data_IF_476501373430
#
_entry.id   IF_476501373430
#
_cell.length_a   1.000
_cell.length_b   1.000
_cell.length_c   1.000
_cell.angle_alpha   90.00
_cell.angle_beta   90.00
_cell.angle_gamma   90.00
#
_symmetry.space_group_name_H-M   'P 1'
#
loop_
_entity.id
_entity.type
_entity.pdbx_description
1 polymer ?
#
# COMPACT_ATOMS: atom_id res chain seq x y z
N UNK A 1 30.10 -2.78 -7.16
CA UNK A 1 29.58 -3.47 -7.65
C UNK A 1 28.80 -4.70 -7.02
N UNK A 2 29.36 -5.70 -7.36
CA UNK A 2 28.97 -7.26 -7.14
C UNK A 2 29.79 -7.41 -5.29
N UNK A 3 31.24 -6.75 -5.59
CA UNK A 3 31.05 -6.65 -4.07
C UNK A 3 30.57 -6.17 -2.80
N UNK A 4 30.02 -4.97 -3.29
CA UNK A 4 28.67 -4.53 -2.03
C UNK A 4 27.26 -5.28 -1.89
N UNK A 5 27.15 -5.76 -3.24
CA UNK A 5 25.77 -6.74 -3.37
C UNK A 5 25.82 -7.89 -2.26
N UNK A 6 27.41 -8.61 -2.40
CA UNK A 6 27.54 -9.37 -1.49
C UNK A 6 28.03 -9.27 -0.07
N UNK A 7 28.53 -8.23 0.64
CA UNK A 7 28.03 -7.55 1.65
C UNK A 7 27.30 -7.47 2.29
N UNK A 8 26.00 -7.05 1.42
CA UNK A 8 24.44 -6.17 1.92
C UNK A 8 23.85 -7.60 1.32
N UNK A 9 24.01 -9.10 1.27
CA UNK A 9 23.16 -9.80 0.41
C UNK A 9 22.42 -10.26 2.19
N UNK A 10 22.83 -9.87 3.22
CA UNK A 10 22.01 -10.60 4.74
C UNK A 10 20.93 -9.43 4.33
N UNK A 11 21.22 -8.11 4.42
CA UNK A 11 19.79 -7.42 4.47
C UNK A 11 19.32 -7.58 3.03
N UNK A 12 19.71 -7.46 1.40
CA UNK A 12 19.13 -7.43 0.44
C UNK A 12 17.99 -8.81 0.26
N UNK A 13 18.88 -10.00 1.26
CA UNK A 13 17.49 -10.88 0.75
C UNK A 13 17.14 -11.37 2.27
N UNK A 14 17.04 -10.46 3.55
CA UNK A 14 16.81 -10.85 4.43
C UNK A 14 14.82 -11.62 4.24
N UNK A 15 14.44 -10.82 3.57
CA UNK A 15 13.04 -11.04 3.39
C UNK A 15 12.87 -12.51 3.05
N UNK A 16 13.76 -13.23 2.75
CA UNK A 16 13.79 -14.63 1.58
C UNK A 16 14.10 -15.78 3.22
N UNK A 17 15.11 -15.13 4.46
CA UNK A 17 15.30 -16.08 5.09
C UNK A 17 14.59 -15.54 6.61
N UNK A 18 14.18 -14.41 6.76
CA UNK A 18 13.37 -13.73 8.67
C UNK A 18 11.96 -13.72 8.07
N UNK A 19 11.00 -14.15 6.90
CA UNK A 19 10.02 -13.51 7.04
C UNK A 19 9.04 -14.91 6.35
N UNK A 20 8.70 -15.99 6.83
CA UNK A 20 8.18 -16.43 6.52
C UNK A 20 6.70 -16.11 5.96
N UNK A 21 6.70 -17.01 4.59
CA UNK A 21 5.39 -16.79 3.85
C UNK A 21 5.54 -15.01 2.51
N UNK A 22 7.17 -14.68 2.94
CA UNK A 22 7.10 -13.40 2.12
C UNK A 22 7.03 -13.30 0.97
N UNK A 23 6.00 -12.73 -0.17
CA UNK A 23 6.16 -12.61 -1.30
C UNK A 23 7.59 -12.49 -2.16
N UNK A 24 8.18 -13.37 -3.09
CA UNK A 24 9.68 -13.03 -3.88
C UNK A 24 9.20 -12.28 -5.07
N UNK A 25 7.91 -11.79 -5.45
CA UNK A 25 8.01 -11.54 -6.27
C UNK A 25 7.78 -9.74 -6.06
N UNK A 26 8.09 -8.79 -7.31
CA UNK A 26 7.89 -7.29 -7.18
C UNK A 26 6.25 -6.84 -7.82
N UNK A 27 5.71 -7.85 -7.96
CA UNK A 27 4.06 -7.91 -8.74
C UNK A 27 3.55 -6.44 -7.77
N UNK A 28 3.32 -6.59 -6.32
CA UNK A 28 2.54 -5.85 -5.55
C UNK A 28 2.76 -4.74 -5.68
N UNK A 29 4.21 -4.43 -5.20
CA UNK A 29 5.00 -3.23 -5.22
C UNK A 29 4.88 -2.58 -7.08
N UNK A 30 5.12 -3.26 -7.85
CA UNK A 30 4.92 -2.51 -9.15
C UNK A 30 3.39 -2.57 -9.81
N UNK A 31 2.28 -2.45 -8.65
CA UNK A 31 1.02 -2.68 -9.19
C UNK A 31 0.87 -1.67 -8.56
N UNK A 32 1.15 -1.05 -7.41
CA UNK A 32 1.24 -0.48 -6.36
C UNK A 32 1.51 1.15 -7.07
N UNK A 33 2.54 1.06 -7.52
CA UNK A 33 3.60 2.20 -8.23
C UNK A 33 2.65 2.81 -10.02
N UNK A 34 2.12 1.98 -10.16
CA UNK A 34 1.35 1.61 -11.98
C UNK A 34 0.05 2.37 -11.27
N UNK A 35 -0.65 2.17 -10.25
CA UNK A 35 -1.89 2.59 -9.55
C UNK A 35 -1.23 4.01 -9.62
N UNK A 36 -0.38 4.51 -8.58
CA UNK A 36 0.24 5.68 -8.45
C UNK A 36 0.48 6.58 -9.39
N UNK A 37 1.64 6.32 -10.65
CA UNK A 37 1.95 7.13 -12.05
C UNK A 37 0.43 7.46 -12.78
N UNK A 38 -0.44 6.49 -12.64
CA UNK A 38 -1.53 6.50 -13.27
C UNK A 38 -2.57 7.96 -13.17
N UNK A 39 -2.02 8.18 -11.63
CA UNK A 39 -3.42 9.14 -11.27
C UNK A 39 -2.36 10.15 -11.46
N UNK A 40 -1.03 10.17 -10.91
CA UNK A 40 0.05 11.56 -10.90
C UNK A 40 0.50 12.26 -12.46
N UNK A 41 -0.06 10.80 -13.68
CA UNK A 41 0.12 11.47 -15.08
C UNK A 41 -0.86 12.33 -15.37
N UNK A 42 -2.23 12.78 -14.81
CA UNK A 42 -3.56 13.01 -15.15
C UNK A 42 -2.92 14.86 -14.52
N UNK A 43 -2.11 14.92 -13.68
CA UNK A 43 -1.98 16.01 -12.69
C UNK A 43 -0.55 17.10 -13.46
N UNK A 44 -0.56 18.07 -14.15
CA UNK A 44 -0.05 18.56 -15.03
C UNK A 44 1.40 19.33 -14.12
N UNK A 45 0.81 19.32 -12.94
CA UNK A 45 2.24 19.76 -12.29
C UNK A 45 1.61 20.18 -10.61
N UNK A 46 2.33 20.38 -9.78
CA UNK A 46 2.21 20.91 -8.34
C UNK A 46 2.84 21.92 -8.53
N UNK A 47 1.66 23.50 -7.36
CA UNK A 47 2.75 25.04 -7.11
C UNK A 47 3.56 24.61 -6.53
N UNK A 48 3.66 23.25 -5.62
CA UNK A 48 4.97 23.68 -4.41
C UNK A 48 5.14 22.10 -3.73
N UNK A 49 6.03 21.60 -3.52
CA UNK A 49 6.47 20.44 -2.92
C UNK A 49 5.00 20.14 -1.63
N UNK A 50 5.15 21.45 -0.40
CA UNK A 50 3.26 21.22 0.17
C UNK A 50 2.48 21.25 0.08
N UNK A 51 2.29 21.55 -1.94
CA UNK A 51 0.79 20.67 -2.37
C UNK A 51 0.98 19.21 -3.15
N UNK A 52 2.19 18.60 -3.22
CA UNK A 52 2.33 17.49 -3.88
C UNK A 52 2.14 16.47 -2.48
N UNK A 53 2.86 17.07 -1.36
CA UNK A 53 2.33 16.30 -0.49
C UNK A 53 1.44 15.97 0.04
N UNK A 54 0.42 17.29 0.64
CA UNK A 54 -0.89 17.38 0.38
C UNK A 54 -1.84 16.67 -0.54
N UNK A 55 -1.37 16.40 -1.68
CA UNK A 55 -2.52 15.82 -2.59
C UNK A 55 -1.68 13.84 -2.13
N UNK A 56 -0.50 13.07 -2.05
CA UNK A 56 0.18 12.67 -1.30
C UNK A 56 -0.67 11.75 -0.38
N UNK A 57 -0.83 12.70 0.68
CA UNK A 57 -1.46 11.90 1.80
C UNK A 57 -2.91 11.87 1.71
N UNK A 58 -3.72 12.68 0.81
CA UNK A 58 -5.03 12.62 0.58
C UNK A 58 -5.14 11.59 -0.53
N UNK A 59 -4.27 11.12 -0.96
CA UNK A 59 -4.18 9.52 -1.77
C UNK A 59 -3.79 8.23 -1.31
N UNK A 60 -3.07 8.71 -0.34
CA UNK A 60 -2.22 7.26 0.83
C UNK A 60 -3.81 7.34 1.62
N UNK A 61 -4.25 8.24 2.31
CA UNK A 61 -5.71 8.03 3.10
C UNK A 61 -6.54 7.43 2.22
N UNK A 62 -7.14 7.70 0.81
CA UNK A 62 -8.13 7.41 0.12
C UNK A 62 -7.83 6.15 -0.36
N UNK A 63 -7.00 5.50 -0.60
CA UNK A 63 -6.32 4.17 -0.87
C UNK A 63 -6.48 3.46 0.19
N UNK A 64 -6.19 3.75 1.34
CA UNK A 64 -6.59 2.97 2.54
C UNK A 64 -7.88 2.73 3.01
N UNK A 65 -8.58 3.40 2.97
CA UNK A 65 -10.14 3.62 3.34
C UNK A 65 -10.92 3.00 2.31
N UNK A 66 -10.49 3.20 0.83
CA UNK A 66 -11.30 2.19 -0.08
C UNK A 66 -11.34 1.47 -0.20
N UNK A 67 -12.60 0.74 -0.72
CA UNK A 67 -13.03 -0.86 0.16
C UNK A 67 -12.63 -1.41 -1.22
N UNK A 68 -12.05 -3.12 -1.70
CA UNK A 68 -11.32 -3.48 -2.52
C UNK A 68 -12.77 -3.87 -3.34
N UNK A 69 -12.36 -4.29 -4.21
CA UNK A 69 -13.21 -4.37 -5.69
C UNK A 69 -12.94 -5.31 -6.49
N UNK A 70 -13.64 -6.62 -6.92
CA UNK A 70 -13.13 -7.23 -8.17
C UNK A 70 -12.07 -7.91 -8.29
N UNK A 71 -11.99 -8.05 -6.73
CA UNK A 71 -11.08 -9.42 -6.25
C UNK A 71 -11.04 -10.56 -6.43
N UNK A 72 -10.71 -11.53 -7.44
CA UNK A 72 -11.16 -12.80 -7.54
C UNK A 72 -10.14 -13.82 -6.36
N UNK A 73 -10.08 -15.03 -6.75
CA UNK A 73 -9.45 -15.84 -5.90
C UNK A 73 -7.78 -16.03 -5.85
N UNK A 74 -7.32 -16.23 -4.17
CA UNK A 74 -7.62 -16.08 -3.42
C UNK A 74 -8.18 -15.09 -2.43
N UNK A 75 -8.19 -13.76 -3.22
CA UNK A 75 -8.39 -12.31 -2.38
C UNK A 75 -9.75 -12.30 -2.39
N UNK A 76 -10.57 -13.10 -3.17
CA UNK A 76 -12.05 -12.57 -2.90
C UNK A 76 -12.73 -12.26 -1.96
N UNK A 77 -12.35 -12.91 -0.35
CA UNK A 77 -12.70 -12.55 0.75
C UNK A 77 -12.19 -11.13 1.29
N UNK A 78 -11.70 -10.59 0.50
CA UNK A 78 -10.98 -9.07 0.94
C UNK A 78 -12.15 -8.13 0.15
N UNK A 79 -12.85 -8.37 -0.79
CA UNK A 79 -13.73 -7.51 -1.51
C UNK A 79 -15.15 -7.20 -0.19
N UNK A 80 -15.16 -5.70 -0.53
CA UNK A 80 -15.93 -5.01 0.40
C UNK A 80 -14.95 -4.48 1.54
N UNK A 81 -13.97 -4.87 1.96
CA UNK A 81 -12.87 -4.48 3.42
C UNK A 81 -12.13 -3.56 2.12
N UNK A 82 -11.08 -2.48 3.27
CA UNK A 82 -10.16 -1.69 2.77
C UNK A 82 -8.92 -2.10 3.51
N UNK A 83 -8.26 -1.72 2.93
CA UNK A 83 -6.51 -1.92 3.00
C UNK A 83 -6.30 -1.36 4.73
N UNK A 84 -7.04 -0.90 5.24
CA UNK A 84 -6.45 -0.44 6.48
C UNK A 84 -7.41 -1.79 7.31
N UNK A 85 -9.08 -1.75 7.10
CA UNK A 85 -9.23 -2.58 8.01
C UNK A 85 -8.94 -3.99 7.75
N UNK A 86 -8.28 -4.75 7.17
CA UNK A 86 -7.94 -5.87 7.24
C UNK A 86 -6.00 -5.62 7.42
N UNK A 87 -5.47 -4.84 7.83
CA UNK A 87 -3.96 -4.59 8.64
C UNK A 87 -4.09 -4.00 10.02
N UNK A 88 -5.48 -3.39 10.45
CA UNK A 88 -5.80 -3.39 11.97
C UNK A 88 -5.93 -4.23 12.76
N UNK A 89 -5.26 -4.42 13.60
CA UNK A 89 -4.94 -5.35 14.72
C UNK A 89 -6.65 -5.35 15.52
N UNK A 90 -7.33 -6.44 15.63
CA UNK A 90 -8.48 -7.09 16.25
C UNK A 90 -9.35 -5.90 17.59
N UNK A 91 -8.07 -5.67 17.58
CA UNK A 91 -7.95 -5.04 19.21
C UNK A 91 -7.83 -3.27 19.41
N UNK A 92 -7.78 -2.85 18.13
CA UNK A 92 -7.29 -1.43 18.02
C UNK A 92 -8.47 -0.87 17.21
N UNK A 93 -8.94 0.16 18.21
CA UNK A 93 -10.04 1.05 17.34
C UNK A 93 -9.45 1.38 16.27
N UNK A 94 -10.78 1.55 14.91
CA UNK A 94 -10.66 2.20 13.75
C UNK A 94 -10.30 2.97 13.48
N UNK A 95 -8.94 4.02 13.03
CA UNK A 95 -8.75 4.83 13.26
C UNK A 95 -10.08 6.26 13.12
N UNK A 96 -10.68 7.33 13.28
CA UNK A 96 -11.10 8.48 13.12
C UNK A 96 -10.65 9.60 11.89
N UNK A 97 -10.67 8.89 10.40
CA UNK A 97 -10.17 9.42 9.36
C UNK A 97 -10.80 10.38 8.50
N UNK A 98 -11.01 11.78 9.04
CA UNK A 98 -11.65 12.53 8.14
C UNK A 98 -13.36 12.16 7.89
N UNK A 99 -13.75 12.16 8.64
CA UNK A 99 -15.13 11.50 8.82
C UNK A 99 -15.32 10.07 8.28
N UNK A 100 -14.44 9.44 7.65
CA UNK A 100 -14.90 8.10 7.07
C UNK A 100 -14.95 7.01 8.52
N UNK A 101 -15.72 6.38 8.61
CA UNK A 101 -16.21 5.54 9.60
C UNK A 101 -16.22 4.15 8.98
N UNK A 102 -15.46 3.56 9.42
CA UNK A 102 -15.33 1.41 9.07
C UNK A 102 -16.80 1.14 8.82
N UNK A 103 -17.44 0.81 7.67
CA UNK A 103 -18.45 -0.12 6.93
C UNK A 103 -18.44 -0.83 8.09
N UNK A 104 -20.23 -0.66 8.70
CA UNK A 104 -20.35 -2.21 9.90
C UNK A 104 -20.47 -3.21 9.00
N UNK A 105 -19.75 -4.08 8.57
CA UNK A 105 -19.74 -5.58 7.84
C UNK A 105 -21.10 -6.22 8.37
#
# INVERSE_FOLDING_TARGET
MLVDVAKRSNELFAFKYRLEHCPNTTNIIESFNSHLQGRLKSIKGFQSFHSAERWLNAWMIRRRTKPFTDCEEPFKHLNGKSSLEVAVKKDVKFPEILGIKRKAG
#
